data_IF_870594170864
#
_entry.id   IF_870594170864
#
_cell.length_a   1.000
_cell.length_b   1.000
_cell.length_c   1.000
_cell.angle_alpha   90.00
_cell.angle_beta   90.00
_cell.angle_gamma   90.00
#
_symmetry.space_group_name_H-M   'P 1'
#
loop_
_entity.id
_entity.type
_entity.pdbx_description
1 polymer ?
#
# COMPACT_ATOMS: atom_id res chain seq x y z
N UNK A 1 -12.33 7.02 -14.92
CA UNK A 1 -10.64 7.72 -15.10
C UNK A 1 -9.75 7.15 -14.31
N UNK A 2 -10.17 6.53 -13.07
CA UNK A 2 -8.95 6.82 -12.37
C UNK A 2 -8.06 5.56 -12.96
N UNK A 3 -8.79 4.31 -13.80
CA UNK A 3 -8.80 2.74 -14.24
C UNK A 3 -7.88 2.91 -15.18
N UNK A 4 -8.14 4.11 -16.10
CA UNK A 4 -7.53 4.12 -17.61
C UNK A 4 -6.17 5.17 -17.43
N UNK A 5 -6.12 5.51 -16.42
CA UNK A 5 -5.01 6.47 -15.80
C UNK A 5 -3.94 5.50 -15.33
N UNK A 6 -4.50 4.54 -14.03
CA UNK A 6 -3.45 3.43 -13.69
C UNK A 6 -3.07 2.74 -14.87
N UNK A 7 -3.70 2.18 -15.95
CA UNK A 7 -3.19 1.50 -17.00
C UNK A 7 -1.98 2.53 -17.61
N UNK A 8 -2.06 3.26 -17.14
CA UNK A 8 -0.96 4.57 -18.00
C UNK A 8 -1.45 5.48 -18.91
N UNK A 9 -2.69 5.37 -19.15
CA UNK A 9 -3.58 6.75 -20.25
C UNK A 9 -3.02 8.09 -19.67
N UNK A 10 -2.39 9.13 -20.62
CA UNK A 10 -1.97 10.44 -20.01
C UNK A 10 -2.80 11.01 -20.55
N UNK A 11 -3.62 10.63 -21.92
CA UNK A 11 -4.46 11.60 -22.47
C UNK A 11 -5.69 10.85 -22.84
N UNK A 12 -6.75 11.74 -22.66
CA UNK A 12 -8.14 10.96 -23.53
C UNK A 12 -8.87 12.54 -23.53
N UNK A 13 -10.06 11.84 -24.64
CA UNK A 13 -11.16 12.94 -24.38
C UNK A 13 -12.14 12.43 -24.19
N UNK A 14 -13.18 12.43 -24.36
CA UNK A 14 -14.82 12.36 -23.83
C UNK A 14 -15.43 13.29 -24.27
N UNK A 15 -16.82 12.62 -25.32
CA UNK A 15 -18.11 13.42 -25.06
C UNK A 15 -19.13 12.87 -23.70
N UNK A 16 -19.02 12.02 -22.65
CA UNK A 16 -19.70 11.45 -22.13
C UNK A 16 -20.41 12.07 -21.53
N UNK A 17 -20.15 13.60 -20.91
CA UNK A 17 -20.52 15.15 -20.30
C UNK A 17 -21.96 14.99 -20.85
N UNK A 18 -21.79 15.28 -22.65
CA UNK A 18 -23.09 15.64 -23.49
C UNK A 18 -23.92 14.47 -23.89
N UNK A 19 -23.38 13.54 -23.92
CA UNK A 19 -24.37 12.23 -24.35
C UNK A 19 -25.16 12.00 -22.91
N UNK A 20 -24.80 11.77 -22.26
CA UNK A 20 -25.14 11.44 -20.64
C UNK A 20 -26.21 13.01 -20.62
N UNK A 21 -25.81 14.13 -21.02
CA UNK A 21 -26.96 14.95 -20.74
C UNK A 21 -28.22 14.71 -21.49
N UNK A 22 -28.09 14.39 -22.45
CA UNK A 22 -28.96 14.20 -23.52
C UNK A 22 -29.97 12.85 -23.64
N UNK A 23 -29.41 11.84 -22.74
CA UNK A 23 -29.97 10.63 -22.33
C UNK A 23 -30.80 11.00 -20.61
N UNK A 24 -30.71 12.73 -20.57
CA UNK A 24 -31.51 13.25 -19.09
C UNK A 24 -30.76 12.36 -17.95
N UNK A 25 -29.49 11.89 -17.98
CA UNK A 25 -28.32 11.20 -16.76
C UNK A 25 -27.59 12.65 -16.01
N UNK A 26 -27.49 12.66 -14.72
CA UNK A 26 -27.15 13.23 -14.07
C UNK A 26 -25.71 12.34 -14.00
N UNK A 27 -24.21 12.82 -13.82
CA UNK A 27 -23.27 12.13 -13.45
C UNK A 27 -23.26 12.61 -11.96
N UNK A 28 -22.43 11.78 -11.19
CA UNK A 28 -21.61 11.73 -10.10
C UNK A 28 -20.20 11.04 -10.00
N UNK A 29 -19.52 11.04 -9.26
CA UNK A 29 -18.51 10.38 -8.75
C UNK A 29 -18.51 8.72 -8.66
N UNK A 30 -19.49 8.20 -8.59
CA UNK A 30 -19.77 6.66 -8.90
C UNK A 30 -20.44 6.53 -9.57
N UNK A 31 -20.92 7.27 -10.65
CA UNK A 31 -21.93 6.50 -12.45
C UNK A 31 -23.10 7.81 -12.37
N UNK A 32 -23.81 6.96 -12.93
CA UNK A 32 -25.47 8.29 -13.18
C UNK A 32 -26.56 7.70 -12.92
N UNK A 33 -27.49 8.92 -12.73
CA UNK A 33 -28.48 9.14 -12.35
C UNK A 33 -29.42 9.49 -12.88
N UNK A 34 -30.81 9.23 -13.22
CA UNK A 34 -31.58 9.77 -14.03
C UNK A 34 -32.27 10.76 -13.61
N UNK A 35 -32.45 11.89 -14.09
CA UNK A 35 -33.22 12.88 -13.14
C UNK A 35 -33.98 12.84 -12.96
N UNK A 36 -35.24 11.91 -13.41
CA UNK A 36 -36.32 11.49 -12.69
C UNK A 36 -36.69 11.02 -11.63
N UNK A 37 -35.48 10.48 -11.29
CA UNK A 37 -35.47 9.92 -9.75
C UNK A 37 -34.05 10.83 -8.73
N UNK A 38 -34.14 11.75 -9.05
CA UNK A 38 -33.12 12.49 -8.37
C UNK A 38 -34.39 13.25 -7.33
N UNK A 39 -34.15 13.31 -6.04
CA UNK A 39 -34.63 14.19 -5.05
C UNK A 39 -34.11 15.10 -4.74
N UNK A 40 -32.74 15.30 -4.83
CA UNK A 40 -31.78 16.12 -4.46
C UNK A 40 -30.90 16.82 -5.59
N UNK A 41 -30.26 17.93 -5.64
CA UNK A 41 -29.16 17.49 -6.78
C UNK A 41 -27.52 17.21 -5.64
N UNK A 42 -26.75 16.16 -5.52
CA UNK A 42 -26.40 16.38 -4.23
C UNK A 42 -24.50 16.36 -5.11
N UNK A 43 -24.38 17.81 -5.53
CA UNK A 43 -23.07 18.81 -5.76
C UNK A 43 -23.42 19.99 -5.60
N UNK A 44 -22.41 20.80 -5.27
CA UNK A 44 -22.22 22.01 -4.96
C UNK A 44 -21.69 22.82 -6.52
N UNK A 45 -21.70 22.30 -7.57
CA UNK A 45 -21.23 23.27 -8.62
C UNK A 45 -21.97 24.66 -9.08
N UNK A 46 -21.76 24.86 -9.80
CA UNK A 46 -22.80 26.75 -10.06
C UNK A 46 -24.03 26.37 -10.50
N UNK A 47 -24.16 25.35 -11.44
CA UNK A 47 -25.82 24.45 -11.56
C UNK A 47 -26.59 24.61 -10.59
N UNK A 48 -26.14 23.56 -10.19
CA UNK A 48 -26.44 22.85 -8.91
C UNK A 48 -26.81 23.22 -7.31
N UNK A 49 -25.86 24.61 -7.01
CA UNK A 49 -26.25 25.24 -6.16
C UNK A 49 -27.64 26.29 -6.37
N UNK A 50 -27.77 26.61 -7.85
CA UNK A 50 -28.59 27.68 -8.07
C UNK A 50 -30.02 26.94 -8.37
N UNK A 51 -30.54 25.89 -8.28
CA UNK A 51 -31.54 25.13 -8.75
C UNK A 51 -31.56 23.85 -7.65
N UNK A 52 -33.14 23.48 -7.64
CA UNK A 52 -33.39 22.05 -7.05
C UNK A 52 -33.70 20.93 -7.94
N UNK A 53 -33.98 19.54 -8.01
CA UNK A 53 -33.83 18.51 -8.68
C UNK A 53 -35.80 18.69 -9.24
N UNK A 54 -36.14 19.25 -8.75
CA UNK A 54 -38.05 19.53 -9.11
C UNK A 54 -37.34 20.47 -10.32
N UNK A 55 -36.98 21.76 -9.96
CA UNK A 55 -36.86 22.63 -11.36
C UNK A 55 -35.89 22.19 -12.53
N UNK A 56 -35.03 21.42 -11.90
CA UNK A 56 -33.97 21.03 -12.94
C UNK A 56 -34.82 19.93 -14.04
N UNK A 57 -36.03 19.53 -13.02
CA UNK A 57 -37.13 18.41 -14.22
C UNK A 57 -38.13 19.20 -15.08
N UNK A 58 -38.42 20.50 -14.33
CA UNK A 58 -38.96 21.22 -15.30
C UNK A 58 -38.80 21.87 -16.62
N UNK A 59 -37.68 22.19 -16.29
CA UNK A 59 -36.76 22.75 -17.80
C UNK A 59 -37.32 22.50 -18.63
N UNK A 60 -37.71 23.47 -19.67
CA UNK A 60 -37.26 22.65 -21.13
C UNK A 60 -36.62 21.77 -21.43
N UNK A 61 -36.79 20.69 -22.09
CA UNK A 61 -36.06 19.91 -22.70
C UNK A 61 -33.77 20.28 -23.00
N UNK A 62 -34.29 21.41 -23.82
CA UNK A 62 -32.79 21.99 -24.16
C UNK A 62 -32.05 22.54 -23.37
N UNK A 63 -32.79 23.58 -22.56
CA UNK A 63 -32.46 23.88 -21.35
C UNK A 63 -31.98 23.11 -20.55
N UNK A 64 -32.56 21.90 -20.48
CA UNK A 64 -32.34 20.99 -19.19
C UNK A 64 -31.15 20.28 -19.76
N UNK A 65 -30.93 19.70 -20.96
CA UNK A 65 -29.11 19.27 -21.68
C UNK A 65 -28.36 20.23 -21.49
N UNK A 66 -28.77 21.35 -21.61
CA UNK A 66 -27.47 22.20 -20.69
C UNK A 66 -27.15 22.23 -19.75
N UNK A 67 -27.96 22.31 -18.92
CA UNK A 67 -27.60 22.77 -17.49
C UNK A 67 -26.93 21.65 -17.12
N UNK A 68 -27.71 20.02 -17.48
CA UNK A 68 -26.99 18.88 -17.17
C UNK A 68 -25.84 18.74 -18.13
N UNK A 69 -25.31 19.17 -19.08
CA UNK A 69 -24.11 19.28 -19.59
C UNK A 69 -23.20 19.76 -18.92
N UNK A 70 -23.67 21.11 -18.85
CA UNK A 70 -22.61 22.26 -17.73
C UNK A 70 -21.79 21.21 -16.28
N UNK A 71 -22.82 20.77 -15.98
CA UNK A 71 -23.21 19.76 -14.58
C UNK A 71 -21.71 18.78 -14.81
N UNK A 72 -21.89 17.40 -15.25
CA UNK A 72 -21.84 16.61 -15.76
C UNK A 72 -20.00 16.86 -16.39
N UNK A 73 -19.91 18.08 -17.09
CA UNK A 73 -18.69 19.19 -17.24
C UNK A 73 -17.42 19.08 -15.93
N UNK A 74 -18.40 19.24 -15.32
CA UNK A 74 -17.90 19.47 -13.75
C UNK A 74 -17.56 18.56 -13.23
N UNK A 75 -18.04 17.63 -13.42
CA UNK A 75 -17.77 16.30 -12.34
C UNK A 75 -16.66 15.55 -13.60
N UNK A 76 -16.52 15.54 -14.42
CA UNK A 76 -15.58 15.38 -15.47
C UNK A 76 -13.60 16.16 -14.81
N UNK A 77 -14.01 17.40 -14.69
CA UNK A 77 -13.26 18.18 -14.41
C UNK A 77 -12.58 17.83 -12.90
N UNK A 78 -13.48 17.59 -12.32
CA UNK A 78 -13.54 17.32 -10.58
C UNK A 78 -12.74 15.61 -10.45
N UNK A 79 -13.26 15.15 -11.39
CA UNK A 79 -12.75 13.80 -11.11
C UNK A 79 -10.81 13.71 -11.99
N UNK A 80 -11.01 14.30 -12.77
CA UNK A 80 -9.28 14.55 -13.25
C UNK A 80 -9.11 15.05 -12.03
N UNK A 81 -9.34 16.63 -11.60
CA UNK A 81 -8.05 17.22 -10.65
C UNK A 81 -8.04 15.80 -9.19
N UNK A 82 -8.77 15.05 -9.09
CA UNK A 82 -8.66 14.48 -7.94
C UNK A 82 -7.88 13.40 -8.41
N UNK A 83 -7.56 12.61 -9.57
CA UNK A 83 -6.47 11.67 -10.27
C UNK A 83 -5.42 12.89 -9.91
N UNK A 84 -5.02 13.96 -10.75
CA UNK A 84 -3.93 14.94 -10.54
C UNK A 84 -2.93 14.32 -8.69
N UNK A 85 -4.25 14.99 -7.86
CA UNK A 85 -3.86 14.90 -6.74
C UNK A 85 -3.56 13.26 -6.13
N UNK A 86 -4.69 12.23 -6.69
CA UNK A 86 -3.91 11.25 -5.82
C UNK A 86 -2.52 10.78 -6.42
N UNK A 87 -2.33 10.92 -7.73
CA UNK A 87 -0.91 10.35 -8.31
C UNK A 87 0.40 11.79 -7.57
N UNK A 88 -0.18 12.53 -7.38
CA UNK A 88 0.89 13.50 -6.39
C UNK A 88 1.15 13.28 -4.99
N UNK A 89 -0.04 12.24 -3.91
CA UNK A 89 -0.02 11.74 -3.07
C UNK A 89 0.29 10.53 -2.96
N UNK A 90 0.57 9.83 -4.19
CA UNK A 90 1.02 8.63 -4.19
C UNK A 90 -0.11 7.69 -3.83
N UNK A 91 -1.47 8.15 -3.96
CA UNK A 91 -2.52 7.34 -3.59
C UNK A 91 -3.68 7.01 -4.87
N UNK A 92 -2.75 7.00 -6.16
CA UNK A 92 -4.05 6.64 -7.28
C UNK A 92 -4.54 4.86 -7.27
N UNK A 93 -3.71 4.23 -6.30
CA UNK A 93 -4.31 2.61 -6.41
C UNK A 93 -5.64 2.76 -5.31
N UNK A 94 -5.55 3.62 -4.42
CA UNK A 94 -6.60 3.62 -3.57
C UNK A 94 -7.53 4.33 -4.06
N UNK A 95 -7.34 5.39 -4.33
CA UNK A 95 -8.64 6.16 -5.27
C UNK A 95 -9.39 5.02 -6.67
N UNK A 96 -8.52 3.90 -7.49
CA UNK A 96 -9.29 3.59 -8.19
C UNK A 96 -9.81 2.86 -7.17
N UNK A 97 -9.63 1.99 -5.90
CA UNK A 97 -10.32 0.97 -5.16
C UNK A 97 -11.26 1.78 -4.96
N UNK A 98 -11.27 3.29 -4.32
CA UNK A 98 -12.84 3.57 -3.55
C UNK A 98 -13.92 3.41 -4.98
N UNK A 99 -13.33 3.75 -6.39
CA UNK A 99 -14.22 4.04 -7.88
C UNK A 99 -14.66 2.53 -8.21
N UNK A 100 -13.98 1.90 -7.86
CA UNK A 100 -14.03 -0.32 -7.86
C UNK A 100 -15.13 -0.44 -7.12
N UNK A 101 -15.34 0.05 -6.11
CA UNK A 101 -16.61 -0.04 -5.26
C UNK A 101 -17.96 0.49 -4.74
N UNK A 102 -17.74 1.15 -6.01
CA UNK A 102 -18.94 1.74 -6.78
C UNK A 102 -20.13 1.16 -7.39
N UNK A 103 -19.64 0.03 -8.08
CA UNK A 103 -20.75 -0.83 -8.89
C UNK A 103 -19.90 -2.42 -8.83
N UNK A 104 -20.66 -3.39 -8.73
CA UNK A 104 -19.74 -4.79 -8.38
C UNK A 104 -19.41 -5.25 -9.70
N UNK A 105 -19.78 -4.81 -10.85
CA UNK A 105 -19.05 -5.00 -12.35
C UNK A 105 -17.81 -4.54 -12.33
N UNK A 106 -18.02 -3.34 -11.48
CA UNK A 106 -16.34 -2.32 -11.77
C UNK A 106 -15.10 -2.92 -11.10
N UNK A 107 -16.02 -3.37 -9.40
CA UNK A 107 -15.28 -4.20 -8.68
C UNK A 107 -14.36 -5.75 -9.42
N UNK A 108 -15.44 -6.23 -10.07
CA UNK A 108 -15.09 -7.33 -11.01
C UNK A 108 -13.47 -7.05 -11.84
N UNK A 109 -13.52 -5.97 -12.29
CA UNK A 109 -12.88 -5.24 -13.51
C UNK A 109 -11.32 -5.05 -12.80
N UNK A 110 -11.73 -4.76 -11.18
CA UNK A 110 -10.87 -4.23 -10.35
C UNK A 110 -9.47 -5.17 -10.06
N UNK A 111 -10.57 -6.48 -9.26
CA UNK A 111 -10.21 -7.33 -9.31
C UNK A 111 -9.09 -7.89 -10.73
N UNK A 112 -9.57 -8.25 -11.67
CA UNK A 112 -9.12 -8.91 -12.57
C UNK A 112 -7.67 -8.39 -13.11
N UNK A 113 -8.00 -6.75 -12.94
CA UNK A 113 -6.57 -6.40 -13.40
C UNK A 113 -5.31 -6.48 -12.43
N UNK A 114 -5.81 -6.47 -10.60
CA UNK A 114 -5.05 -7.36 -9.44
C UNK A 114 -4.42 -8.58 -9.47
N UNK A 115 -5.68 -9.26 -10.31
CA UNK A 115 -4.65 -10.64 -11.26
C UNK A 115 -4.14 -10.80 -11.82
N UNK A 116 -4.10 -9.60 -12.66
CA UNK A 116 -2.79 -10.12 -14.51
C UNK A 116 -1.42 -9.64 -14.43
N UNK A 117 -0.60 -10.61 -13.61
CA UNK A 117 0.58 -10.45 -13.72
C UNK A 117 1.46 -9.60 -14.64
N UNK A 118 0.68 -9.44 -16.18
CA UNK A 118 1.56 -8.39 -17.15
C UNK A 118 0.84 -7.24 -16.73
N UNK A 119 -0.68 -6.62 -16.48
CA UNK A 119 -1.15 -5.46 -16.07
C UNK A 119 -0.47 -5.06 -14.74
N UNK A 120 0.05 -5.52 -13.84
CA UNK A 120 0.46 -5.33 -12.68
C UNK A 120 2.37 -5.09 -13.01
N UNK A 121 2.88 -5.92 -13.60
CA UNK A 121 4.28 -5.61 -14.47
C UNK A 121 4.19 -3.78 -14.33
N UNK A 122 3.37 -3.80 -15.91
CA UNK A 122 3.61 -2.51 -16.26
C UNK A 122 2.96 -1.09 -15.09
N UNK A 123 2.38 -1.35 -14.16
CA UNK A 123 2.07 -0.39 -13.29
C UNK A 123 3.31 -0.28 -12.28
N UNK A 124 3.90 -1.39 -11.90
CA UNK A 124 5.30 -1.17 -11.23
C UNK A 124 6.30 -0.44 -11.74
N UNK A 125 6.18 -0.38 -13.12
CA UNK A 125 7.41 0.47 -13.65
C UNK A 125 7.24 2.21 -13.43
N UNK A 126 5.19 2.59 -12.43
CA UNK A 126 4.96 3.95 -12.91
C UNK A 126 4.87 3.72 -11.32
N UNK A 127 5.22 3.09 -10.42
CA UNK A 127 4.77 3.12 -8.63
C UNK A 127 5.46 3.89 -8.19
N UNK A 128 5.40 4.84 -7.28
CA UNK A 128 5.81 5.78 -6.82
C UNK A 128 6.96 5.57 -5.82
N UNK A 129 7.81 6.14 -5.98
CA UNK A 129 9.18 6.04 -5.69
C UNK A 129 9.41 6.95 -4.07
N UNK A 130 8.30 7.81 -3.83
CA UNK A 130 8.25 8.63 -2.65
C UNK A 130 6.30 8.87 -2.66
N UNK A 131 6.11 9.19 -1.16
CA UNK A 131 4.86 9.93 -1.43
C UNK A 131 4.90 11.20 0.29
N UNK A 132 3.53 12.00 -0.89
CA UNK A 132 3.02 12.99 0.27
C UNK A 132 2.17 12.64 1.50
N UNK A 133 1.85 11.27 1.52
CA UNK A 133 1.09 10.76 2.44
C UNK A 133 0.92 9.12 2.27
N UNK A 134 0.87 8.48 3.22
CA UNK A 134 1.32 7.59 3.79
C UNK A 134 0.62 6.24 2.57
N UNK A 135 1.04 5.00 2.82
CA UNK A 135 0.50 3.78 2.42
C UNK A 135 -0.66 3.25 3.05
N UNK A 136 -1.95 3.41 2.46
CA UNK A 136 -2.72 2.33 3.50
C UNK A 136 -3.44 1.31 2.91
N UNK A 137 -3.19 0.03 3.57
CA UNK A 137 -3.25 -1.52 3.19
C UNK A 137 -4.16 -1.75 4.04
N UNK A 138 -5.22 -2.61 3.21
CA UNK A 138 -6.52 -3.19 4.19
C UNK A 138 -6.78 -4.79 4.12
N UNK A 139 -6.20 -5.60 2.55
CA UNK A 139 -6.88 -6.79 2.86
C UNK A 139 -5.16 -7.34 2.07
N UNK A 140 -5.89 -8.38 1.36
CA UNK A 140 -5.19 -9.37 0.29
C UNK A 140 -4.59 -8.33 -1.22
N UNK A 141 -5.91 -7.76 -1.72
CA UNK A 141 -5.93 -7.44 -2.56
C UNK A 141 -4.89 -6.07 -2.39
N UNK A 142 -5.03 -5.33 -1.37
CA UNK A 142 -3.89 -4.32 -1.57
C UNK A 142 -2.37 -4.64 -1.26
N UNK A 143 -2.18 -5.73 -0.84
CA UNK A 143 -0.91 -6.52 -0.90
C UNK A 143 -0.05 -6.83 -2.12
N UNK A 144 -1.18 -6.84 -3.36
CA UNK A 144 -0.73 -6.74 -4.51
C UNK A 144 -0.76 -5.74 -5.27
N UNK A 145 -0.89 -4.62 -4.78
CA UNK A 145 -0.67 -3.06 -5.28
C UNK A 145 0.58 -2.81 -5.76
N UNK A 146 1.19 -2.60 -6.83
CA UNK A 146 2.29 -2.15 -7.54
C UNK A 146 3.41 -1.46 -6.77
N UNK A 147 3.09 -0.96 -5.84
CA UNK A 147 3.62 0.04 -5.22
C UNK A 147 4.48 -0.93 -4.09
N UNK A 148 3.58 -2.23 -3.68
CA UNK A 148 4.33 -3.06 -2.77
C UNK A 148 4.92 -4.22 -3.21
N UNK A 149 4.45 -4.99 -4.34
CA UNK A 149 5.46 -5.57 -5.20
C UNK A 149 6.66 -4.98 -5.69
N UNK A 150 6.37 -3.90 -6.19
CA UNK A 150 8.10 -3.34 -6.57
C UNK A 150 8.89 -3.12 -5.27
N UNK A 151 8.32 -2.09 -4.48
CA UNK A 151 9.22 -2.50 -3.04
C UNK A 151 9.64 -3.60 -2.46
N UNK A 152 8.88 -4.64 -2.59
CA UNK A 152 9.37 -6.12 -2.32
C UNK A 152 10.80 -6.63 -2.97
N UNK A 153 10.31 -6.24 -4.26
CA UNK A 153 11.20 -6.42 -5.64
C UNK A 153 12.27 -5.99 -5.49
N UNK A 154 12.45 -4.59 -5.31
CA UNK A 154 13.58 -3.79 -4.99
C UNK A 154 14.64 -4.10 -3.64
N UNK A 155 13.46 -4.41 -2.61
CA UNK A 155 14.46 -4.91 -1.34
C UNK A 155 14.84 -5.93 -1.25
N UNK A 156 14.83 -7.34 -2.70
CA UNK A 156 15.13 -8.62 -2.53
C UNK A 156 16.13 -7.97 -3.48
N UNK A 157 16.43 -7.68 -4.75
CA UNK A 157 17.61 -7.48 -5.65
C UNK A 157 18.31 -6.40 -5.39
N UNK A 158 18.09 -5.39 -4.99
CA UNK A 158 18.78 -4.13 -4.59
C UNK A 158 19.72 -4.09 -2.96
N UNK A 159 18.67 -4.84 -1.83
CA UNK A 159 19.02 -4.36 -0.81
C UNK A 159 19.33 -5.46 0.17
N UNK A 160 19.00 -7.17 -0.68
CA UNK A 160 18.96 -8.08 0.21
C UNK A 160 20.17 -9.10 -0.40
N UNK A 161 19.60 -9.20 -1.63
CA UNK A 161 20.68 -10.21 -2.49
C UNK A 161 22.01 -9.93 -2.39
N UNK A 162 22.53 -11.28 -1.41
CA UNK A 162 23.82 -11.34 -1.44
C UNK A 162 24.69 -10.59 -0.37
N UNK A 163 23.49 -9.74 0.38
CA UNK A 163 24.06 -8.73 1.83
C UNK A 163 25.47 -9.48 2.89
N UNK A 164 24.80 -10.82 3.13
CA UNK A 164 25.50 -11.01 4.09
C UNK A 164 26.63 -10.73 4.29
N UNK A 165 27.29 -10.09 4.85
CA UNK A 165 28.66 -10.39 4.91
C UNK A 165 29.71 -11.00 5.90
N UNK A 166 28.92 -11.21 6.78
CA UNK A 166 29.34 -11.77 7.83
C UNK A 166 28.55 -13.05 8.62
N UNK A 167 27.55 -13.20 7.40
CA UNK A 167 26.38 -14.12 7.69
C UNK A 167 25.66 -14.46 8.84
N UNK A 168 25.59 -13.62 9.64
CA UNK A 168 24.61 -13.38 10.90
C UNK A 168 23.60 -12.17 10.85
N UNK A 169 22.31 -12.01 10.76
CA UNK A 169 21.60 -11.15 10.85
C UNK A 169 20.71 -11.05 12.25
N UNK A 170 20.37 -9.89 13.03
CA UNK A 170 19.73 -9.22 14.05
C UNK A 170 18.12 -9.10 13.19
N UNK A 171 17.27 -10.13 13.83
CA UNK A 171 15.82 -9.77 13.34
C UNK A 171 14.76 -8.68 14.34
N UNK A 172 14.75 -7.82 14.14
CA UNK A 172 13.89 -6.99 14.90
C UNK A 172 12.31 -6.79 15.01
N UNK A 173 11.52 -7.01 16.16
CA UNK A 173 9.90 -6.85 15.18
C UNK A 173 10.11 -5.17 15.03
N UNK A 174 8.91 -5.32 14.13
CA UNK A 174 8.95 -3.94 13.21
C UNK A 174 8.06 -2.87 14.52
N UNK A 175 7.80 -3.41 15.48
CA UNK A 175 6.88 -2.31 16.45
C UNK A 175 7.87 -1.74 17.30
N UNK A 176 8.91 -2.42 17.32
CA UNK A 176 10.55 -2.02 18.69
C UNK A 176 11.11 -0.58 17.93
N UNK A 177 10.94 0.74 18.72
CA UNK A 177 11.89 1.65 18.79
C UNK A 177 13.24 1.32 18.82
N UNK A 178 13.87 1.37 17.61
CA UNK A 178 15.06 0.71 17.81
C UNK A 178 16.39 2.18 17.01
N UNK A 179 17.04 2.72 17.62
CA UNK A 179 17.98 3.81 16.87
C UNK A 179 19.58 3.17 16.59
N UNK A 180 20.00 4.20 15.64
CA UNK A 180 21.28 4.12 15.06
C UNK A 180 22.05 4.27 16.07
N UNK A 181 21.95 4.73 17.27
CA UNK A 181 23.15 4.73 18.38
C UNK A 181 22.81 3.48 19.30
N UNK A 182 22.00 3.07 19.14
CA UNK A 182 21.82 1.35 19.72
C UNK A 182 22.80 0.70 18.64
N UNK A 183 22.00 0.68 17.62
CA UNK A 183 23.28 -0.43 16.87
C UNK A 183 24.48 0.10 16.64
N UNK A 184 25.22 0.77 17.04
CA UNK A 184 26.49 1.67 16.87
C UNK A 184 27.21 0.51 18.30
N UNK A 185 26.48 -0.04 19.00
CA UNK A 185 26.82 -0.89 20.47
C UNK A 185 26.75 -2.53 19.66
N UNK A 186 26.55 -2.61 19.00
CA UNK A 186 26.43 -3.94 18.56
C UNK A 186 27.72 -4.46 17.48
N UNK A 187 27.85 -5.54 17.33
CA UNK A 187 28.84 -6.22 16.64
C UNK A 187 29.02 -5.86 15.12
N UNK A 188 29.68 -5.34 14.32
CA UNK A 188 29.49 -4.56 13.18
C UNK A 188 29.54 -5.20 11.71
N UNK A 189 29.33 -6.97 12.41
CA UNK A 189 29.34 -7.91 10.94
C UNK A 189 28.20 -8.48 11.36
N UNK A 190 26.98 -7.58 12.45
CA UNK A 190 25.83 -8.33 12.05
C UNK A 190 24.75 -7.47 11.50
N UNK A 191 23.99 -7.69 10.37
CA UNK A 191 23.28 -6.86 10.08
C UNK A 191 22.00 -7.35 10.41
N UNK A 192 21.07 -5.50 10.43
CA UNK A 192 20.09 -5.63 11.43
C UNK A 192 18.58 -5.18 10.59
N UNK A 193 17.95 -6.41 10.74
CA UNK A 193 16.58 -6.06 10.13
C UNK A 193 15.20 -6.39 10.51
N UNK A 194 14.06 -5.69 10.29
CA UNK A 194 13.04 -6.07 10.98
C UNK A 194 12.05 -6.76 10.15
N UNK A 195 11.23 -7.33 11.18
CA UNK A 195 10.33 -8.15 10.79
C UNK A 195 8.66 -7.62 11.10
N UNK A 196 7.98 -8.69 10.47
CA UNK A 196 6.40 -8.38 10.71
C UNK A 196 5.80 -7.22 9.54
N UNK A 197 6.85 -6.70 8.58
CA UNK A 197 6.25 -5.79 7.66
C UNK A 197 5.44 -6.37 6.86
N UNK A 198 4.69 -5.93 6.39
CA UNK A 198 3.78 -6.11 4.67
C UNK A 198 4.89 -6.68 3.27
N UNK A 199 5.65 -5.45 3.95
CA UNK A 199 7.08 -5.70 2.52
C UNK A 199 7.88 -7.02 2.85
N UNK A 200 8.12 -7.44 4.03
CA UNK A 200 8.71 -8.41 4.58
C UNK A 200 10.00 -8.22 5.54
N UNK A 201 11.24 -8.28 5.08
CA UNK A 201 12.53 -7.85 5.67
C UNK A 201 12.96 -6.58 5.88
N UNK A 202 12.81 -5.48 6.29
CA UNK A 202 13.08 -4.22 6.56
C UNK A 202 15.04 -4.10 7.00
N UNK A 203 15.64 -3.83 5.85
CA UNK A 203 16.88 -2.96 6.71
C UNK A 203 17.50 -2.15 7.75
N UNK A 204 17.70 -2.26 8.56
CA UNK A 204 17.85 -1.30 9.70
C UNK A 204 17.70 0.83 8.44
N UNK A 205 18.84 0.62 7.57
CA UNK A 205 18.84 2.20 6.81
C UNK A 205 18.04 2.30 6.41
N UNK A 206 16.62 1.51 5.89
CA UNK A 206 15.72 1.80 5.19
C UNK A 206 14.11 1.85 5.84
N UNK A 207 14.28 1.79 7.27
CA UNK A 207 13.58 1.71 8.24
C UNK A 207 12.91 3.26 8.46
N UNK A 208 12.69 4.31 8.18
CA UNK A 208 12.45 5.49 8.46
C UNK A 208 12.30 6.38 7.11
N UNK A 209 12.26 5.36 6.21
CA UNK A 209 12.07 5.62 4.98
C UNK A 209 10.60 5.43 4.12
N UNK A 210 10.31 5.80 2.89
CA UNK A 210 9.20 5.76 2.34
C UNK A 210 9.39 4.26 1.47
N UNK A 211 8.55 3.39 1.42
CA UNK A 211 7.37 3.30 2.05
C UNK A 211 6.89 3.30 3.43
N UNK A 212 8.08 2.48 3.66
CA UNK A 212 8.26 1.80 5.25
C UNK A 212 7.76 2.32 6.29
N UNK A 213 8.32 3.47 6.53
CA UNK A 213 7.68 4.28 8.06
C UNK A 213 6.66 4.99 7.71
N UNK A 214 5.23 4.81 6.88
CA UNK A 214 4.78 5.35 6.15
C UNK A 214 3.35 4.59 5.65
N UNK A 215 3.59 2.96 6.39
CA UNK A 215 2.35 2.11 5.57
C UNK A 215 1.71 1.94 6.91
N UNK A 216 0.53 2.28 6.51
CA UNK A 216 -1.16 2.00 7.65
C UNK A 216 -1.33 0.56 7.52
N UNK A 217 -1.69 -0.46 8.19
CA UNK A 217 -2.99 -1.65 7.98
C UNK A 217 -3.42 -2.18 9.45
N UNK A 218 -3.98 -2.78 9.15
CA UNK A 218 -5.33 -3.08 10.33
C UNK A 218 -4.02 -4.41 10.83
N UNK A 219 -4.33 -4.58 12.32
CA UNK A 219 -3.94 -5.84 12.70
C UNK A 219 -3.81 -7.37 12.02
N UNK A 220 -5.33 -7.44 12.08
CA UNK A 220 -5.97 -8.61 11.57
C UNK A 220 -5.16 -9.16 9.74
N UNK A 221 -5.03 -7.72 9.13
CA UNK A 221 -4.05 -8.02 7.81
C UNK A 221 -2.69 -9.14 8.35
N UNK A 222 -1.68 -9.36 9.13
CA UNK A 222 -0.64 -9.80 9.92
C UNK A 222 -1.31 -11.45 9.79
N UNK A 223 -2.36 -11.91 10.43
CA UNK A 223 -2.91 -13.20 10.64
C UNK A 223 -3.40 -13.68 9.49
N UNK A 224 -4.47 -12.80 9.36
CA UNK A 224 -4.91 -13.14 7.91
C UNK A 224 -4.34 -13.62 6.57
N UNK A 225 -3.07 -13.11 6.66
CA UNK A 225 -2.13 -13.41 5.53
C UNK A 225 -0.93 -13.76 6.29
N UNK A 226 -0.64 -14.46 7.05
CA UNK A 226 0.51 -14.86 8.12
C UNK A 226 1.89 -15.61 6.76
N UNK A 227 1.04 -16.39 6.15
CA UNK A 227 1.84 -17.76 5.46
C UNK A 227 2.65 -16.75 4.09
N UNK A 228 1.64 -16.10 3.53
CA UNK A 228 2.33 -14.90 2.20
C UNK A 228 3.67 -14.05 2.90
N UNK A 229 3.21 -13.77 3.83
CA UNK A 229 4.05 -12.23 4.39
C UNK A 229 5.54 -13.37 5.05
N UNK A 230 5.57 -14.07 5.92
CA UNK A 230 6.30 -15.18 6.03
C UNK A 230 7.03 -15.79 4.72
N UNK A 231 6.60 -16.20 3.57
CA UNK A 231 7.17 -16.64 2.71
C UNK A 231 7.80 -15.24 2.25
N UNK A 232 7.16 -14.15 1.63
CA UNK A 232 8.44 -13.13 1.34
C UNK A 232 9.27 -12.69 2.53
N UNK A 233 9.30 -13.36 3.67
CA UNK A 233 10.76 -12.60 4.28
C UNK A 233 11.44 -13.70 4.49
N UNK A 234 11.40 -14.88 4.46
CA UNK A 234 11.74 -16.37 4.10
C UNK A 234 12.52 -16.23 2.95
N UNK A 235 12.16 -15.61 1.72
CA UNK A 235 12.67 -15.62 0.35
C UNK A 235 14.06 -14.50 0.73
N UNK A 236 13.52 -13.64 1.30
CA UNK A 236 14.58 -12.35 1.02
C UNK A 236 15.42 -12.54 2.27
N UNK A 237 15.45 -13.65 3.48
CA UNK A 237 16.59 -14.00 4.46
C UNK A 237 17.54 -15.23 3.61
N UNK A 238 16.88 -16.31 3.06
CA UNK A 238 17.61 -16.68 1.85
C UNK A 238 18.11 -16.36 0.60
N UNK A 239 18.14 -15.34 0.16
CA UNK A 239 18.49 -14.46 -1.00
C UNK A 239 19.56 -13.63 -0.62
N UNK A 240 19.71 -12.88 0.97
CA UNK A 240 20.45 -12.07 1.66
C UNK A 240 21.79 -13.52 1.70
N UNK A 241 21.79 -14.61 2.20
CA UNK A 241 22.54 -15.53 2.32
C UNK A 241 23.08 -16.04 3.36
N UNK A 242 22.31 -15.64 4.60
CA UNK A 242 22.40 -15.17 5.86
C UNK A 242 22.78 -16.82 6.52
N UNK A 243 23.61 -17.16 7.63
CA UNK A 243 23.25 -18.71 7.93
C UNK A 243 23.02 -18.72 9.31
N UNK A 244 23.38 -17.25 10.55
CA UNK A 244 22.87 -17.54 11.36
C UNK A 244 21.60 -16.31 11.64
N UNK A 245 20.53 -16.56 12.51
CA UNK A 245 19.34 -15.61 12.50
C UNK A 245 19.48 -15.10 14.20
N UNK A 246 19.68 -14.16 14.60
CA UNK A 246 19.56 -13.95 16.44
C UNK A 246 18.19 -13.01 16.34
N UNK A 247 16.90 -13.83 16.56
CA UNK A 247 15.44 -13.54 16.93
C UNK A 247 15.06 -12.69 17.98
N UNK A 248 14.78 -11.19 18.24
CA UNK A 248 14.70 -11.15 19.24
C UNK A 248 13.08 -10.94 19.16
N UNK A 249 12.34 -11.34 20.37
CA UNK A 249 11.10 -11.82 20.88
C UNK A 249 10.06 -10.41 20.95
N UNK A 250 9.41 -10.05 20.17
CA UNK A 250 8.23 -9.10 20.47
C UNK A 250 7.60 -8.55 22.01
N UNK A 251 7.71 -7.54 22.24
CA UNK A 251 7.05 -7.30 23.68
C UNK A 251 5.82 -7.41 23.30
N UNK A 252 4.82 -7.31 22.61
CA UNK A 252 3.66 -7.53 21.89
C UNK A 252 3.04 -8.52 21.37
N UNK A 253 1.43 -9.41 22.10
CA UNK A 253 1.10 -10.38 21.05
C UNK A 253 0.70 -10.82 19.59
N UNK A 254 1.10 -9.32 19.46
CA UNK A 254 0.81 -8.72 17.54
C UNK A 254 1.49 -9.55 16.74
N UNK A 255 2.93 -9.87 17.20
CA UNK A 255 3.84 -10.34 16.31
C UNK A 255 4.57 -11.88 16.88
N UNK A 256 3.51 -12.48 17.88
CA UNK A 256 4.25 -13.67 18.52
C UNK A 256 4.40 -14.45 17.79
N UNK A 257 3.15 -14.62 16.77
CA UNK A 257 2.69 -15.93 15.83
C UNK A 257 3.55 -15.57 14.42
N UNK A 258 3.87 -14.47 13.85
CA UNK A 258 4.58 -14.46 12.99
C UNK A 258 6.32 -14.47 13.57
N UNK A 259 6.99 -14.21 14.87
CA UNK A 259 8.03 -14.28 15.00
C UNK A 259 8.34 -16.18 14.95
N UNK A 260 7.62 -16.70 16.39
CA UNK A 260 7.46 -18.02 16.69
C UNK A 260 7.59 -18.64 15.18
N UNK A 261 6.69 -18.61 13.53
CA UNK A 261 6.73 -19.57 12.87
C UNK A 261 7.49 -18.95 11.36
N UNK A 262 8.04 -17.64 11.86
CA UNK A 262 9.27 -17.29 11.19
C UNK A 262 11.09 -17.91 12.01
N UNK A 263 10.82 -18.38 12.90
CA UNK A 263 11.85 -19.11 13.26
C UNK A 263 11.96 -20.35 13.05
N UNK A 264 10.77 -21.14 13.26
CA UNK A 264 10.60 -22.33 12.64
C UNK A 264 10.87 -22.39 10.86
N UNK A 265 10.40 -21.79 10.17
CA UNK A 265 11.08 -21.75 8.66
C UNK A 265 12.36 -21.52 8.73
N UNK A 266 12.51 -20.52 9.18
CA UNK A 266 14.43 -20.39 9.22
C UNK A 266 15.31 -21.96 9.62
N UNK A 267 14.63 -22.38 10.31
CA UNK A 267 15.48 -23.53 11.29
C UNK A 267 14.87 -25.35 9.63
N UNK A 268 13.97 -24.62 8.96
CA UNK A 268 13.67 -25.97 8.59
C UNK A 268 14.67 -25.55 7.09
N UNK A 269 15.15 -24.34 6.91
CA UNK A 269 16.00 -24.14 5.72
C UNK A 269 17.15 -24.39 6.24
N UNK A 270 17.91 -24.88 7.17
CA UNK A 270 19.11 -24.99 8.02
C UNK A 270 19.70 -23.82 8.42
N UNK A 271 19.32 -22.74 8.82
CA UNK A 271 19.65 -21.27 9.23
C UNK A 271 20.25 -21.81 10.91
N UNK A 272 20.94 -21.43 11.47
CA UNK A 272 20.98 -21.36 13.04
C UNK A 272 20.17 -20.13 13.68
N UNK A 273 19.27 -20.98 14.45
CA UNK A 273 18.35 -19.91 14.88
C UNK A 273 18.19 -19.49 16.04
N UNK A 274 18.55 -18.42 17.07
CA UNK A 274 18.87 -18.44 18.17
C UNK A 274 17.41 -17.23 18.75
N UNK A 275 16.45 -17.95 19.34
CA UNK A 275 15.53 -16.72 19.51
C UNK A 275 16.29 -15.71 21.30
N UNK A 276 15.75 -14.35 21.36
CA UNK A 276 16.20 -13.85 22.43
C UNK A 276 15.49 -12.79 22.86
N UNK A 277 15.23 -13.33 24.32
CA UNK A 277 14.47 -12.43 24.99
C UNK A 277 15.20 -11.25 25.73
N UNK A 278 16.48 -10.86 25.34
CA UNK A 278 16.30 -9.10 25.35
C UNK A 278 17.86 -8.83 24.34
N UNK A 279 18.12 -7.93 23.95
CA UNK A 279 19.28 -7.22 23.30
C UNK A 279 20.67 -7.31 24.03
N UNK A 280 20.81 -8.06 25.43
CA UNK A 280 21.66 -7.79 26.58
C UNK A 280 22.47 -9.08 26.27
N UNK A 281 21.56 -10.47 25.78
CA UNK A 281 22.00 -11.68 25.58
C UNK A 281 23.08 -11.64 24.25
N UNK A 282 22.77 -10.90 23.57
CA UNK A 282 23.93 -10.51 22.42
C UNK A 282 25.37 -9.93 23.07
N UNK A 283 25.12 -9.07 23.66
CA UNK A 283 26.41 -8.08 23.91
C UNK A 283 27.32 -8.83 24.93
N UNK A 284 26.32 -9.49 25.99
CA UNK A 284 26.87 -10.43 27.07
C UNK A 284 27.55 -11.47 27.04
N UNK A 285 27.18 -12.40 25.72
CA UNK A 285 28.46 -13.24 25.00
C UNK A 285 30.29 -13.32 24.73
N UNK A 286 30.49 -11.57 24.73
CA UNK A 286 31.95 -11.23 24.11
C UNK A 286 32.23 -10.58 25.19
N UNK A 287 32.27 -11.32 26.33
CA UNK A 287 33.52 -10.29 27.16
C UNK A 287 32.72 -10.56 28.77
N UNK A 288 33.42 -10.85 29.55
CA UNK A 288 33.63 -11.39 31.15
C UNK A 288 34.36 -9.64 31.36
N UNK A 289 33.64 -8.97 31.92
CA UNK A 289 34.58 -7.77 32.36
C UNK A 289 33.84 -6.14 32.14
N UNK A 290 33.21 -5.94 33.62
CA UNK A 290 32.61 -4.73 33.66
C UNK A 290 31.13 -4.40 33.54
N UNK A 291 30.27 -4.37 34.75
CA UNK A 291 28.91 -4.05 34.95
C UNK A 291 28.88 -2.85 34.75
N UNK A 292 28.39 -2.18 33.76
CA UNK A 292 27.86 -0.50 33.18
C UNK A 292 27.00 -0.54 33.02
N UNK A 293 25.35 -0.23 32.94
CA UNK A 293 24.17 -0.23 32.52
C UNK A 293 23.98 0.02 31.57
N UNK A 294 23.16 -0.56 30.52
CA UNK A 294 22.49 -0.53 29.31
C UNK A 294 21.31 -0.39 28.98
#
# INVERSE_FOLDING_TARGET
>A
FPFIVALGVDMFDSASYILYARDDRYMTETGTIRVEKLDYLPCCCPICSKMSAAELRQLPRDERIKMLAMHNLYICFMEVRRVKQAIRDGRLMELLEQRARSHPSLYQGFIEIMRNEDLLRLMEEGAPTSGRRGVNLYDEVSLRRPLVRATRKKLLENCLAGRARGGEALLLPETMRFSLEKASRLPENLDILFYGSPYGLIPLGLRYTYPFSQTNYPKALLDERLDELLAEAVKQFEAAGYKRAYILKPETRRLERFEMELARRLRELGVDVMELESLKELVGGAGGGDGRNV
#
